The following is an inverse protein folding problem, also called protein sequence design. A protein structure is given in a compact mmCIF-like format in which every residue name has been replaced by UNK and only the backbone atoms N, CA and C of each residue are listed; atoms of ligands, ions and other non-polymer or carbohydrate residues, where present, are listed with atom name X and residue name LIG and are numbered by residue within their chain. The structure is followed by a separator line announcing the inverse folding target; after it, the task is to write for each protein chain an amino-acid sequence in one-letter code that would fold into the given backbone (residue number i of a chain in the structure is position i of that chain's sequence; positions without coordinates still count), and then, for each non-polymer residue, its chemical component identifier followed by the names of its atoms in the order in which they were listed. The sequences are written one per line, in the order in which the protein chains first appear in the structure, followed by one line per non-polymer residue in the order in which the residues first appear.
data_IF_220294406436
#
_entry.id   IF_220294406436
#
_cell.length_a   1.000
_cell.length_b   1.000
_cell.length_c   1.000
_cell.angle_alpha   90.00
_cell.angle_beta   90.00
_cell.angle_gamma   90.00
#
_symmetry.space_group_name_H-M   'P 1'
#
loop_
_entity.id
_entity.type
_entity.pdbx_description
1 polymer ?
#
# COMPACT_ATOMS: atom_id res chain seq x y z
N UNK A 1 29.84 -20.09 -52.43
CA UNK A 1 29.37 -19.03 -51.90
C UNK A 1 28.43 -17.80 -51.21
N UNK A 2 27.27 -18.94 -51.76
CA UNK A 2 25.94 -18.18 -51.85
C UNK A 2 25.10 -19.05 -50.71
N UNK A 3 26.01 -19.88 -49.93
CA UNK A 3 25.28 -20.90 -48.95
C UNK A 3 25.27 -20.64 -47.58
N UNK A 4 26.80 -20.33 -47.42
CA UNK A 4 27.47 -19.15 -45.97
C UNK A 4 26.51 -17.84 -45.65
N UNK A 5 26.41 -16.80 -46.93
CA UNK A 5 25.80 -15.78 -46.33
C UNK A 5 24.07 -16.09 -46.66
N UNK A 6 23.61 -17.64 -46.79
CA UNK A 6 22.35 -17.47 -46.23
C UNK A 6 22.14 -18.02 -44.91
N UNK A 7 23.25 -18.93 -44.33
CA UNK A 7 22.92 -19.29 -43.02
C UNK A 7 22.82 -18.53 -42.19
N UNK A 8 24.16 -17.50 -42.68
CA UNK A 8 24.09 -16.12 -41.42
C UNK A 8 22.63 -15.56 -41.13
N UNK A 9 21.92 -15.33 -41.79
CA UNK A 9 20.99 -14.31 -42.50
C UNK A 9 19.44 -15.26 -41.80
N UNK A 10 19.81 -16.33 -41.86
CA UNK A 10 18.88 -17.23 -41.11
C UNK A 10 18.99 -17.19 -39.70
N UNK A 11 20.50 -17.34 -38.66
CA UNK A 11 20.73 -17.46 -37.52
C UNK A 11 20.46 -16.17 -37.23
N UNK A 12 20.27 -14.53 -38.03
CA UNK A 12 20.05 -13.89 -36.99
C UNK A 12 19.06 -12.98 -36.71
N UNK A 13 17.43 -14.02 -37.93
CA UNK A 13 16.06 -13.69 -37.63
C UNK A 13 15.75 -14.45 -36.49
N UNK A 14 16.71 -15.61 -35.83
CA UNK A 14 15.88 -16.44 -34.33
C UNK A 14 16.11 -15.53 -32.86
N UNK A 15 16.74 -14.48 -33.12
CA UNK A 15 16.93 -14.19 -31.70
C UNK A 15 15.49 -12.95 -31.50
N UNK A 16 14.80 -12.52 -32.17
CA UNK A 16 13.95 -11.79 -31.99
C UNK A 16 12.68 -12.13 -31.44
N UNK A 17 13.10 -13.28 -30.75
CA UNK A 17 11.74 -13.93 -29.72
C UNK A 17 11.93 -13.29 -28.32
N UNK A 18 11.85 -11.54 -28.89
CA UNK A 18 11.72 -11.08 -27.16
C UNK A 18 10.02 -11.54 -26.19
N UNK A 19 10.76 -12.26 -24.78
CA UNK A 19 10.12 -12.28 -24.06
C UNK A 19 8.94 -11.60 -23.80
N UNK A 20 7.51 -11.14 -24.20
CA UNK A 20 6.71 -10.38 -24.02
C UNK A 20 6.90 -11.49 -22.51
N UNK A 21 7.16 -10.19 -21.62
CA UNK A 21 6.29 -10.55 -20.01
C UNK A 21 5.55 -9.99 -19.59
N UNK A 22 4.07 -10.65 -20.37
CA UNK A 22 2.80 -10.71 -19.48
C UNK A 22 2.77 -10.33 -18.38
N UNK A 23 2.88 -8.82 -17.80
CA UNK A 23 2.85 -9.30 -16.63
C UNK A 23 1.29 -9.29 -16.24
N UNK A 24 1.45 -10.51 -15.18
CA UNK A 24 0.19 -11.27 -14.94
C UNK A 24 -0.62 -10.28 -14.05
N UNK A 25 -1.26 -9.23 -14.07
CA UNK A 25 -1.91 -8.48 -13.64
C UNK A 25 -2.90 -9.26 -12.20
N UNK A 26 -2.29 -9.32 -10.99
CA UNK A 26 -3.15 -9.75 -10.24
C UNK A 26 -4.23 -9.05 -9.53
N UNK A 27 -5.19 -9.30 -10.02
CA UNK A 27 -6.52 -8.21 -9.92
C UNK A 27 -6.83 -8.29 -8.01
N UNK A 28 -5.98 -9.18 -7.71
CA UNK A 28 -6.10 -9.12 -5.95
C UNK A 28 -5.49 -8.31 -5.55
N UNK A 29 -4.46 -7.81 -5.93
CA UNK A 29 -3.43 -6.67 -5.38
C UNK A 29 -3.74 -5.04 -5.61
N UNK A 30 -3.90 -4.47 -4.74
CA UNK A 30 -3.96 -2.82 -4.85
C UNK A 30 -2.95 -2.20 -4.34
N UNK A 31 -2.90 -0.92 -5.34
CA UNK A 31 -1.75 -0.13 -5.12
C UNK A 31 -2.21 0.75 -4.27
N UNK A 32 -1.18 1.65 -3.44
CA UNK A 32 -1.50 2.93 -2.76
C UNK A 32 -2.06 4.31 -3.69
N UNK A 33 -1.52 4.03 -5.11
CA UNK A 33 -2.76 5.19 -5.88
C UNK A 33 -4.12 4.84 -5.86
N UNK A 34 -4.56 3.41 -5.89
CA UNK A 34 -6.24 3.37 -6.11
C UNK A 34 -6.71 3.76 -4.81
N UNK A 35 -5.87 3.46 -3.74
CA UNK A 35 -6.37 3.58 -2.58
C UNK A 35 -6.79 5.04 -2.46
N UNK A 36 -5.72 5.96 -2.60
CA UNK A 36 -5.79 7.18 -2.61
C UNK A 36 -6.51 8.14 -3.45
N UNK A 37 -6.93 7.27 -4.60
CA UNK A 37 -8.16 7.63 -5.41
C UNK A 37 -9.39 7.37 -5.47
N UNK A 38 -9.40 6.07 -4.23
CA UNK A 38 -10.91 5.54 -3.90
C UNK A 38 -10.79 6.19 -2.52
N UNK A 39 -9.83 6.99 -1.68
CA UNK A 39 -9.71 7.95 -0.86
C UNK A 39 -11.01 9.29 -0.89
N UNK A 40 -10.40 9.73 -2.19
CA UNK A 40 -10.95 10.90 -2.77
C UNK A 40 -12.18 10.92 -3.45
N UNK A 41 -13.09 9.63 -4.03
CA UNK A 41 -14.42 9.56 -4.45
C UNK A 41 -15.10 9.58 -3.01
N UNK A 42 -14.46 9.34 -1.97
CA UNK A 42 -15.19 9.66 -0.32
C UNK A 42 -15.05 10.50 0.35
N UNK A 43 -14.78 11.85 -0.40
CA UNK A 43 -14.25 13.31 0.22
C UNK A 43 -13.29 13.23 1.26
N UNK A 44 -12.47 12.34 1.04
CA UNK A 44 -11.27 12.37 1.74
C UNK A 44 -10.22 12.73 1.12
N UNK A 45 -9.45 14.09 0.81
CA UNK A 45 -8.53 14.75 0.62
C UNK A 45 -7.23 14.60 1.39
N UNK A 46 -6.36 13.82 1.06
CA UNK A 46 -5.02 13.34 1.20
C UNK A 46 -4.41 14.42 0.90
N UNK A 47 -3.18 15.07 1.69
CA UNK A 47 -2.41 15.94 1.50
C UNK A 47 -0.91 14.77 1.57
N UNK A 48 0.39 15.51 0.48
CA UNK A 48 1.63 14.35 0.60
C UNK A 48 2.01 14.93 2.25
N UNK A 49 2.60 14.41 3.08
CA UNK A 49 3.01 14.76 4.79
C UNK A 49 4.58 14.53 4.53
N UNK A 50 5.63 15.35 5.07
CA UNK A 50 6.82 14.83 5.83
C UNK A 50 7.01 14.51 6.96
N UNK A 51 6.82 13.45 7.63
CA UNK A 51 7.11 13.09 8.89
C UNK A 51 8.25 12.67 9.80
N UNK A 52 8.46 13.04 10.79
CA UNK A 52 9.79 12.14 11.41
C UNK A 52 10.07 10.78 11.71
N UNK A 53 11.03 10.05 10.96
CA UNK A 53 11.66 8.74 10.70
C UNK A 53 11.15 7.96 11.69
N UNK A 54 11.29 9.05 13.07
CA UNK A 54 11.33 8.07 14.17
C UNK A 54 9.67 7.49 15.04
N UNK A 55 8.78 8.57 14.25
CA UNK A 55 7.48 8.12 14.39
C UNK A 55 7.39 6.23 13.67
N UNK A 56 6.68 5.66 15.18
CA UNK A 56 6.41 4.40 14.49
C UNK A 56 5.29 3.78 13.85
N UNK A 57 4.80 5.02 13.29
CA UNK A 57 3.33 4.36 12.32
C UNK A 57 4.53 4.63 10.99
N UNK A 58 5.42 5.36 10.56
CA UNK A 58 5.99 5.73 9.43
C UNK A 58 7.31 4.69 9.13
N UNK A 59 7.44 3.86 10.00
CA UNK A 59 8.78 3.11 10.18
C UNK A 59 8.34 2.01 9.21
N UNK A 60 9.47 1.44 8.33
CA UNK A 60 9.92 0.19 7.99
C UNK A 60 8.99 -1.18 8.33
N UNK A 61 8.16 -2.05 7.81
CA UNK A 61 6.96 -2.98 8.44
C UNK A 61 7.25 -4.08 7.08
N UNK A 62 8.07 -5.20 7.57
CA UNK A 62 8.37 -6.22 6.35
C UNK A 62 8.98 -5.40 4.77
N UNK A 63 9.97 -4.71 5.69
CA UNK A 63 10.82 -3.94 4.29
C UNK A 63 10.13 -3.01 3.64
N UNK A 64 8.95 -2.69 3.95
CA UNK A 64 8.30 -1.83 2.94
C UNK A 64 7.96 -0.61 3.97
N UNK A 65 8.19 0.43 3.06
CA UNK A 65 8.00 2.08 3.75
C UNK A 65 6.88 2.51 3.39
N UNK A 66 5.72 2.79 4.45
CA UNK A 66 4.62 4.04 3.70
C UNK A 66 4.28 4.86 3.22
N UNK A 67 3.87 4.98 1.88
CA UNK A 67 2.92 6.48 1.65
C UNK A 67 2.60 7.45 2.87
N UNK A 68 3.49 8.64 2.90
CA UNK A 68 2.72 9.44 4.39
C UNK A 68 2.29 10.84 3.90
N UNK A 69 0.95 10.59 4.74
CA UNK A 69 -0.33 11.49 4.37
C UNK A 69 -0.49 12.62 5.39
N UNK A 70 -1.34 13.57 5.16
CA UNK A 70 -2.04 14.27 5.91
C UNK A 70 -3.67 14.61 6.25
N UNK A 71 -4.58 14.28 6.95
CA UNK A 71 -5.82 14.12 7.23
C UNK A 71 -6.16 15.24 7.97
N UNK A 72 -6.99 16.13 7.87
CA UNK A 72 -6.97 17.29 8.80
C UNK A 72 -5.73 17.45 10.42
N UNK A 73 -4.54 17.55 9.37
CA UNK A 73 -3.35 17.80 10.46
C UNK A 73 -3.44 16.60 11.40
N UNK A 74 -3.98 15.45 10.50
CA UNK A 74 -3.84 13.99 11.42
C UNK A 74 -3.31 12.90 10.35
N UNK A 75 -2.12 12.43 11.15
CA UNK A 75 -1.08 11.62 10.33
C UNK A 75 -1.94 10.45 10.00
N UNK A 76 -1.99 9.54 8.59
CA UNK A 76 -2.23 8.87 8.09
C UNK A 76 -1.00 8.59 7.19
N UNK A 77 -0.97 6.91 7.02
CA UNK A 77 0.17 6.27 6.12
C UNK A 77 -0.43 5.20 5.40
N UNK A 78 -0.03 4.92 4.23
CA UNK A 78 -0.80 3.70 3.47
C UNK A 78 0.40 2.84 3.30
N UNK A 79 0.16 1.82 3.83
CA UNK A 79 0.99 0.34 3.53
C UNK A 79 0.77 -0.63 2.52
N UNK A 80 1.74 -0.60 1.54
CA UNK A 80 1.34 -1.45 0.06
C UNK A 80 1.84 -2.63 -0.06
N UNK A 81 1.54 -3.75 0.53
CA UNK A 81 2.60 -5.06 0.51
C UNK A 81 2.34 -5.47 -0.88
N UNK A 82 3.41 -6.69 -1.14
CA UNK A 82 3.38 -7.49 -2.69
C UNK A 82 2.06 -8.61 -2.65
N UNK A 83 1.91 -8.70 -1.31
CA UNK A 83 0.83 -9.66 -1.44
C UNK A 83 0.03 -9.51 0.46
N UNK A 84 -1.09 -10.29 0.72
CA UNK A 84 -1.90 -10.38 1.83
C UNK A 84 -0.75 -10.81 3.22
N UNK A 85 -0.23 -11.88 2.28
CA UNK A 85 1.08 -12.76 3.65
C UNK A 85 1.95 -11.44 3.92
N UNK A 86 2.32 -10.96 2.94
CA UNK A 86 3.42 -10.15 3.52
C UNK A 86 2.94 -8.90 4.04
N UNK A 87 1.72 -8.73 4.07
CA UNK A 87 1.18 -7.38 4.77
C UNK A 87 0.96 -8.05 6.53
N UNK A 88 0.62 -9.47 6.38
CA UNK A 88 0.47 -10.18 7.74
C UNK A 88 1.70 -10.14 8.63
N UNK A 89 2.31 -10.18 7.78
CA UNK A 89 3.97 -10.10 8.48
C UNK A 89 4.25 -8.65 8.85
N UNK A 90 4.25 -7.44 8.06
CA UNK A 90 4.27 -6.26 8.73
C UNK A 90 3.50 -6.17 9.76
N UNK A 91 2.01 -6.84 9.69
CA UNK A 91 1.23 -6.66 10.80
C UNK A 91 1.97 -7.12 12.23
N UNK A 92 2.23 -7.91 12.17
CA UNK A 92 2.54 -9.14 13.31
C UNK A 92 4.08 -8.59 13.63
N UNK A 93 4.82 -7.77 12.74
CA UNK A 93 6.31 -6.53 13.05
C UNK A 93 5.60 -5.64 13.96
N UNK A 94 4.80 -4.60 13.46
CA UNK A 94 3.91 -3.79 14.56
C UNK A 94 3.55 -3.98 15.71
N UNK A 95 2.85 -5.15 16.15
CA UNK A 95 2.32 -5.08 17.00
C UNK A 95 3.88 -6.01 17.76
N UNK A 96 4.66 -6.31 17.62
CA UNK A 96 5.85 -6.87 18.16
C UNK A 96 7.06 -5.51 18.65
N UNK A 97 6.96 -4.52 18.19
CA UNK A 97 7.40 -3.80 18.03
C UNK A 97 7.14 -2.33 18.85
N UNK A 98 5.84 -2.41 18.84
CA UNK A 98 4.76 -1.64 20.09
C UNK A 98 4.24 -2.21 21.30
N UNK A 99 4.62 -3.52 21.41
CA UNK A 99 4.24 -4.46 22.21
C UNK A 99 4.15 -3.46 23.95
N UNK A 100 5.49 -3.07 24.23
CA UNK A 100 5.84 -2.53 25.44
C UNK A 100 5.82 -0.71 25.25
N UNK A 101 5.17 -0.23 24.03
CA UNK A 101 5.28 1.40 24.15
C UNK A 101 3.46 1.65 24.20
N UNK A 102 3.47 2.92 24.61
CA UNK A 102 2.27 3.67 25.05
C UNK A 102 2.04 4.40 23.83
N UNK A 103 1.35 3.88 22.90
CA UNK A 103 1.04 4.54 21.68
C UNK A 103 -0.19 5.85 21.99
N UNK A 104 -0.39 6.60 20.98
CA UNK A 104 -1.48 7.43 21.05
C UNK A 104 -2.38 6.66 20.23
N UNK A 105 -3.49 7.59 20.16
CA UNK A 105 -5.30 6.80 19.20
C UNK A 105 -4.87 6.68 17.82
N UNK A 106 -4.83 5.59 17.05
CA UNK A 106 -5.00 5.02 16.08
C UNK A 106 -6.23 4.65 15.46
N UNK A 107 -6.80 4.29 14.57
CA UNK A 107 -7.61 3.03 13.67
C UNK A 107 -6.62 2.64 12.50
N UNK A 108 -6.66 0.96 12.18
CA UNK A 108 -5.71 0.32 11.28
C UNK A 108 -6.85 -0.03 10.61
N UNK A 109 -6.85 0.03 9.36
CA UNK A 109 -7.23 -1.01 8.20
C UNK A 109 -7.03 -1.39 7.23
N UNK A 110 -7.73 -2.58 7.14
CA UNK A 110 -6.99 -3.56 5.99
C UNK A 110 -7.64 -4.21 4.78
N UNK A 111 -7.14 -4.18 3.77
CA UNK A 111 -7.75 -4.68 2.57
C UNK A 111 -7.07 -5.30 1.54
N UNK A 112 -6.94 -6.41 1.46
CA UNK A 112 -6.20 -7.39 0.31
C UNK A 112 -4.61 -7.37 1.31
N UNK A 113 -3.53 -6.74 0.38
CA UNK A 113 -2.17 -6.29 0.69
C UNK A 113 -2.32 -4.60 1.30
N UNK A 114 -2.61 -4.24 2.03
CA UNK A 114 -2.97 -3.00 2.11
C UNK A 114 -3.19 -2.78 3.23
N UNK A 115 -2.68 -2.29 4.73
CA UNK A 115 -2.55 -1.73 5.24
C UNK A 115 -2.59 -0.40 6.19
N UNK A 116 -3.54 0.33 5.99
CA UNK A 116 -4.02 1.89 6.53
C UNK A 116 -3.95 2.06 8.23
N UNK A 117 -2.82 3.13 8.68
CA UNK A 117 -2.85 3.30 10.17
C UNK A 117 -3.65 4.89 9.92
N UNK A 118 -4.48 5.09 10.90
CA UNK A 118 -5.06 6.71 11.56
C UNK A 118 -4.77 7.37 12.74
N UNK A 119 -3.92 8.23 12.39
CA UNK A 119 -2.91 8.37 13.67
C UNK A 119 -4.43 9.85 13.99
N UNK A 120 -5.38 9.45 14.62
CA UNK A 120 -6.18 10.83 15.38
C UNK A 120 -5.81 11.69 16.69
N UNK A 121 -5.13 11.02 17.75
CA UNK A 121 -4.91 11.20 18.76
C UNK A 121 -6.01 11.63 20.08
N UNK A 122 -7.51 11.15 19.33
CA UNK A 122 -8.16 11.17 20.50
C UNK A 122 -8.65 10.06 21.40
N UNK A 123 -8.93 10.75 22.65
CA UNK A 123 -8.79 9.47 23.76
C UNK A 123 -9.58 8.88 23.59
N UNK A 124 -9.27 7.31 23.38
CA UNK A 124 -10.63 6.38 23.43
C UNK A 124 -11.40 6.32 24.68
N UNK A 125 -11.34 7.12 25.30
CA UNK A 125 -12.79 7.58 26.65
C UNK A 125 -13.73 8.40 26.80
N UNK A 126 -13.68 9.15 24.73
CA UNK A 126 -14.85 10.11 24.38
C UNK A 126 -15.52 9.16 24.01
N UNK A 127 -16.88 9.06 24.13
CA UNK A 127 -18.35 8.69 23.12
C UNK A 127 -18.17 9.67 22.03
N UNK A 128 -16.82 10.17 21.29
CA UNK A 128 -16.87 11.07 20.57
C UNK A 128 -16.83 10.13 18.88
N UNK A 129 -17.55 10.07 18.15
CA UNK A 129 -17.12 9.72 16.79
C UNK A 129 -15.79 10.52 16.10
N UNK A 130 -14.94 9.55 15.69
CA UNK A 130 -13.39 9.56 15.13
C UNK A 130 -13.94 10.18 13.45
N UNK A 131 -13.87 11.11 13.90
CA UNK A 131 -13.67 11.44 11.84
C UNK A 131 -13.37 10.29 10.74
N UNK A 132 -13.61 10.64 9.98
CA UNK A 132 -13.45 10.24 8.62
C UNK A 132 -13.51 8.37 8.83
N UNK A 133 -13.82 7.99 10.27
CA UNK A 133 -13.25 6.59 10.12
C UNK A 133 -14.24 5.63 9.02
N UNK A 134 -15.56 5.69 9.20
CA UNK A 134 -16.85 5.14 8.40
C UNK A 134 -15.99 5.55 7.24
N UNK A 135 -16.05 6.26 5.88
CA UNK A 135 -15.58 7.09 4.97
C UNK A 135 -14.38 6.16 4.10
N UNK A 136 -13.36 6.06 5.36
CA UNK A 136 -11.96 5.33 4.78
C UNK A 136 -12.52 3.74 4.41
N UNK A 137 -13.43 3.63 5.33
CA UNK A 137 -13.79 2.04 5.42
C UNK A 137 -14.50 1.99 4.21
N UNK A 138 -15.85 2.44 4.12
CA UNK A 138 -16.21 2.54 3.00
C UNK A 138 -15.54 2.52 1.63
N UNK A 139 -14.83 3.64 1.56
CA UNK A 139 -13.39 3.60 0.21
C UNK A 139 -13.07 2.14 0.12
N UNK A 140 -12.47 1.75 1.22
CA UNK A 140 -11.74 0.29 1.27
C UNK A 140 -12.93 -0.93 0.99
N UNK A 141 -13.99 -0.71 1.51
CA UNK A 141 -15.22 -1.84 0.84
C UNK A 141 -15.27 -1.79 -0.80
N UNK A 142 -15.09 -0.49 -1.20
CA UNK A 142 -15.30 -0.75 -2.87
C UNK A 142 -14.56 -1.11 -3.64
N UNK A 143 -13.31 -2.10 -2.94
CA UNK A 143 -12.31 -2.82 -3.60
C UNK A 143 -13.02 -4.48 -3.69
N UNK A 144 -13.54 -4.74 -4.72
CA UNK A 144 -14.77 -5.54 -4.64
C UNK A 144 -13.98 -6.98 -4.38
N UNK A 145 -13.88 -7.64 -3.80
CA UNK A 145 -13.03 -9.28 -3.62
C UNK A 145 -13.35 -9.99 -5.09
N UNK A 146 -11.95 -10.08 -5.13
CA UNK A 146 -12.29 -10.70 -6.92
C UNK A 146 -12.30 -12.41 -6.80
#
# INVERSE_FOLDING_TARGET
MNGLKQAIIICMLLFLTGCVQTEVYDSSHISEAEVVEALQNYNIDLTEGTFVEEEIFVSKLNGVKPGEYELNEKLIVIYEFDTSEEREKGEKEFATKTASMNLVSYETFIKRNIMIFYVHEEHLNSNKIIPFVKEIQEALDSFIEG
#
